data_IF_314951637192
#
_entry.id   IF_314951637192
#
_cell.length_a   1.000
_cell.length_b   1.000
_cell.length_c   1.000
_cell.angle_alpha   90.00
_cell.angle_beta   90.00
_cell.angle_gamma   90.00
#
_symmetry.space_group_name_H-M   'P 1'
#
loop_
_entity.id
_entity.type
_entity.pdbx_description
1 polymer ?
#
# COMPACT_ATOMS: atom_id res chain seq x y z
N UNK A 1 10.43 -15.22 43.25
CA UNK A 1 11.02 -13.99 42.43
C UNK A 1 11.33 -12.36 43.54
N UNK A 2 12.86 -12.35 43.66
CA UNK A 2 13.08 -11.52 44.55
C UNK A 2 13.07 -9.78 43.92
N UNK A 3 13.03 -9.18 44.48
CA UNK A 3 13.01 -7.29 43.65
C UNK A 3 14.44 -7.41 43.02
N UNK A 4 15.18 -7.84 43.03
CA UNK A 4 16.68 -7.65 42.42
C UNK A 4 16.31 -8.49 41.44
N UNK A 5 16.00 -9.64 41.57
CA UNK A 5 15.61 -10.45 40.06
C UNK A 5 14.59 -9.61 39.45
N UNK A 6 13.54 -9.20 39.78
CA UNK A 6 12.97 -8.40 38.71
C UNK A 6 13.32 -7.16 38.34
N UNK A 7 14.03 -6.29 38.88
CA UNK A 7 15.05 -5.14 38.52
C UNK A 7 15.76 -5.61 37.15
N UNK A 8 16.48 -7.11 37.66
CA UNK A 8 17.42 -7.29 36.18
C UNK A 8 16.97 -7.63 35.11
N UNK A 9 15.63 -8.63 35.50
CA UNK A 9 15.02 -8.43 34.17
C UNK A 9 14.32 -7.53 33.14
N UNK A 10 13.76 -6.52 33.87
CA UNK A 10 13.31 -5.28 33.50
C UNK A 10 14.82 -4.77 32.41
N UNK A 11 15.73 -4.77 33.38
CA UNK A 11 16.48 -3.89 32.87
C UNK A 11 16.81 -4.71 31.38
N UNK A 12 17.62 -6.17 31.66
CA UNK A 12 17.61 -6.62 30.08
C UNK A 12 16.68 -7.30 29.58
N UNK A 13 15.12 -6.20 29.67
CA UNK A 13 14.41 -6.53 28.66
C UNK A 13 14.41 -5.03 27.68
N UNK A 14 15.15 -4.39 28.55
CA UNK A 14 14.68 -3.02 28.21
C UNK A 14 15.69 -2.38 27.08
N UNK A 15 17.16 -3.29 27.45
CA UNK A 15 18.83 -3.01 26.68
C UNK A 15 18.10 -3.90 25.60
N UNK A 16 17.53 -5.51 25.71
CA UNK A 16 16.76 -6.08 24.53
C UNK A 16 16.24 -5.54 23.70
N UNK A 17 14.77 -4.61 23.64
CA UNK A 17 14.26 -3.61 22.71
C UNK A 17 14.87 -2.20 22.33
N UNK A 18 16.05 -2.23 22.67
CA UNK A 18 16.59 -1.16 22.40
C UNK A 18 17.78 -1.36 21.22
N UNK A 19 18.49 -2.30 21.70
CA UNK A 19 18.94 -3.08 20.34
C UNK A 19 18.13 -3.76 19.90
N UNK A 20 16.80 -4.49 19.72
CA UNK A 20 16.09 -4.51 18.62
C UNK A 20 15.70 -3.24 17.81
N UNK A 21 15.35 -2.40 18.32
CA UNK A 21 15.30 -1.00 18.13
C UNK A 21 16.31 -0.39 17.05
N UNK A 22 17.31 -0.40 17.10
CA UNK A 22 18.46 0.32 16.42
C UNK A 22 19.05 -0.95 15.08
N UNK A 23 18.90 -2.08 15.43
CA UNK A 23 18.89 -3.18 14.13
C UNK A 23 17.98 -3.00 13.28
N UNK A 24 16.62 -2.87 13.43
CA UNK A 24 15.36 -1.96 12.97
C UNK A 24 15.52 -0.56 12.21
N UNK A 25 16.04 0.22 13.05
CA UNK A 25 16.61 1.60 12.27
C UNK A 25 17.79 1.13 11.71
N UNK A 26 19.06 0.15 11.81
CA UNK A 26 20.08 0.55 10.80
C UNK A 26 19.60 -0.17 9.28
N UNK A 27 18.79 -1.12 9.65
CA UNK A 27 18.18 -2.27 8.71
C UNK A 27 17.39 -1.33 7.87
N UNK A 28 16.58 -0.71 8.44
CA UNK A 28 15.64 0.66 6.97
C UNK A 28 16.23 1.48 6.33
N UNK A 29 17.88 2.09 7.12
CA UNK A 29 18.78 2.86 6.69
C UNK A 29 19.53 2.20 4.96
N UNK A 30 19.84 1.07 5.05
CA UNK A 30 20.51 0.51 4.33
C UNK A 30 19.09 -0.13 3.32
N UNK A 31 18.76 -0.38 3.64
CA UNK A 31 17.27 -1.04 2.70
C UNK A 31 17.04 0.40 1.84
N UNK A 32 16.76 1.54 2.31
CA UNK A 32 16.66 3.23 1.57
C UNK A 32 17.84 3.48 0.66
N UNK A 33 18.77 3.32 0.83
CA UNK A 33 20.11 3.12 0.28
C UNK A 33 20.42 2.32 -0.90
N UNK A 34 19.89 0.83 -0.83
CA UNK A 34 19.51 -0.05 -1.98
C UNK A 34 18.84 0.33 -2.67
N UNK A 35 17.51 0.78 -2.17
CA UNK A 35 15.90 1.60 -2.84
C UNK A 35 16.70 2.80 -3.63
N UNK A 36 17.43 3.43 -3.10
CA UNK A 36 17.79 4.48 -4.45
C UNK A 36 18.72 4.14 -5.17
N UNK A 37 19.62 3.11 -4.95
CA UNK A 37 20.51 2.38 -5.83
C UNK A 37 19.74 1.98 -7.04
N UNK A 38 18.66 1.11 -6.84
CA UNK A 38 17.96 0.74 -7.34
C UNK A 38 16.83 1.52 -8.70
N UNK A 39 16.28 2.29 -7.88
CA UNK A 39 15.67 3.17 -8.89
C UNK A 39 16.63 4.12 -9.70
N UNK A 40 17.75 4.54 -9.40
CA UNK A 40 18.85 5.72 -10.50
C UNK A 40 19.32 4.83 -10.74
N UNK A 41 19.33 3.26 -10.85
CA UNK A 41 19.87 2.44 -12.01
C UNK A 41 18.77 1.61 -12.96
N UNK A 42 17.35 2.18 -12.48
CA UNK A 42 16.43 1.30 -13.80
C UNK A 42 16.13 2.43 -14.73
N UNK A 43 15.44 2.30 -15.53
CA UNK A 43 15.11 3.63 -16.56
C UNK A 43 13.61 3.39 -16.41
N UNK A 44 12.96 4.66 -17.27
CA UNK A 44 11.34 4.38 -17.33
C UNK A 44 10.75 3.37 -17.82
N UNK A 45 9.80 2.88 -17.04
CA UNK A 45 8.84 1.69 -17.42
C UNK A 45 8.25 1.92 -19.17
N UNK A 46 7.93 0.94 -19.78
CA UNK A 46 7.13 1.16 -20.79
C UNK A 46 5.95 -0.08 -20.87
N UNK A 47 4.75 0.72 -21.16
CA UNK A 47 3.42 0.36 -21.17
C UNK A 47 3.24 -1.30 -22.04
N UNK A 48 4.25 -1.39 -22.49
CA UNK A 48 4.14 -3.04 -22.93
C UNK A 48 4.50 -4.07 -21.95
N UNK A 49 5.02 -3.77 -20.59
CA UNK A 49 5.02 -4.77 -19.65
C UNK A 49 4.06 -5.55 -19.53
N UNK A 50 4.20 -7.14 -19.34
CA UNK A 50 3.34 -7.90 -19.30
C UNK A 50 1.83 -7.23 -18.14
N UNK A 51 3.07 -7.26 -17.02
CA UNK A 51 1.87 -7.38 -15.71
C UNK A 51 1.09 -5.86 -15.91
N UNK A 52 1.32 -4.67 -16.52
CA UNK A 52 0.71 -3.41 -17.04
C UNK A 52 -0.30 -3.47 -18.11
N UNK A 53 0.09 -4.61 -19.24
CA UNK A 53 -0.89 -5.34 -20.22
C UNK A 53 -2.18 -6.20 -19.94
N UNK A 54 -1.43 -7.13 -18.61
CA UNK A 54 -2.75 -7.69 -18.15
C UNK A 54 -4.03 -6.90 -17.25
N UNK A 55 -3.20 -6.01 -16.31
CA UNK A 55 -4.12 -5.08 -16.05
C UNK A 55 -4.97 -4.07 -16.51
N UNK A 56 -4.38 -3.81 -17.99
CA UNK A 56 -4.97 -2.68 -19.02
C UNK A 56 -4.37 -1.30 -18.15
N UNK A 57 -3.13 -1.29 -17.71
CA UNK A 57 -2.93 0.52 -17.05
C UNK A 57 -1.82 0.59 -17.87
N UNK A 58 -1.39 2.05 -17.49
CA UNK A 58 -0.09 2.39 -17.96
C UNK A 58 0.89 2.71 -17.09
N UNK A 59 1.68 2.35 -17.30
CA UNK A 59 3.16 2.63 -16.44
C UNK A 59 3.37 4.51 -16.09
N UNK A 60 2.39 5.02 -15.10
CA UNK A 60 3.03 6.24 -15.10
C UNK A 60 3.47 6.49 -13.75
N UNK A 61 5.05 7.11 -13.66
CA UNK A 61 5.37 7.00 -12.87
C UNK A 61 6.58 5.99 -12.22
N UNK A 62 6.29 4.88 -13.08
CA UNK A 62 7.20 3.83 -12.95
C UNK A 62 9.16 3.24 -13.81
N UNK A 63 9.35 2.80 -13.31
CA UNK A 63 10.78 2.29 -13.65
C UNK A 63 10.73 1.30 -13.91
N UNK A 64 11.74 0.48 -14.66
CA UNK A 64 11.94 -1.07 -14.92
C UNK A 64 13.19 -1.17 -15.24
N UNK A 65 14.03 -2.13 -14.11
CA UNK A 65 15.40 -3.19 -13.93
C UNK A 65 15.61 -3.29 -14.92
N UNK A 66 17.22 -4.01 -15.14
CA UNK A 66 17.33 -4.91 -16.30
C UNK A 66 16.70 -5.76 -16.05
N UNK A 67 16.14 -6.92 -15.27
CA UNK A 67 15.75 -7.83 -15.17
C UNK A 67 14.01 -8.44 -15.64
N UNK A 68 13.70 -6.93 -16.00
CA UNK A 68 12.00 -6.63 -16.82
C UNK A 68 11.02 -6.63 -15.52
N UNK A 69 11.98 -6.17 -14.14
CA UNK A 69 10.74 -5.67 -13.02
C UNK A 69 10.38 -4.71 -12.85
N UNK A 70 9.23 -4.24 -12.76
CA UNK A 70 8.76 -2.91 -12.70
C UNK A 70 9.27 -2.39 -11.47
N UNK A 71 9.64 -1.27 -10.90
CA UNK A 71 9.74 -0.60 -10.25
C UNK A 71 9.35 0.45 -9.30
N UNK A 72 8.21 0.37 -8.58
CA UNK A 72 7.61 1.89 -7.93
C UNK A 72 8.03 2.09 -6.67
N UNK A 73 8.80 3.08 -6.47
CA UNK A 73 9.01 3.81 -5.26
C UNK A 73 7.97 4.11 -4.73
N UNK A 74 8.94 3.77 -3.02
CA UNK A 74 8.07 3.90 -1.59
C UNK A 74 8.53 5.58 -0.70
N UNK A 75 7.78 6.24 -0.95
CA UNK A 75 7.95 7.43 -0.59
C UNK A 75 7.62 7.39 1.09
N UNK A 76 8.11 8.04 2.11
CA UNK A 76 7.55 8.40 3.34
C UNK A 76 7.36 9.55 3.89
N UNK A 77 6.77 10.59 4.17
CA UNK A 77 6.75 11.67 5.13
C UNK A 77 7.18 11.60 6.34
N UNK A 78 8.44 12.52 6.84
CA UNK A 78 8.72 12.67 7.61
C UNK A 78 8.18 13.87 8.63
N UNK A 79 7.35 14.12 9.33
CA UNK A 79 6.35 14.87 9.77
C UNK A 79 7.16 16.08 10.44
N UNK A 80 8.18 15.15 11.51
CA UNK A 80 9.43 16.24 12.03
C UNK A 80 10.26 17.01 11.30
N UNK A 81 10.92 16.10 10.08
CA UNK A 81 11.68 17.09 8.96
C UNK A 81 11.22 17.49 8.21
N UNK A 82 9.77 17.59 8.09
CA UNK A 82 8.96 18.00 6.77
C UNK A 82 9.84 17.38 5.37
N UNK A 83 10.20 16.35 5.60
CA UNK A 83 11.02 15.79 4.45
C UNK A 83 10.33 14.44 3.84
N UNK A 84 10.33 14.39 2.36
CA UNK A 84 9.77 13.44 2.05
C UNK A 84 10.87 12.18 1.39
N UNK A 85 11.13 10.93 1.64
CA UNK A 85 12.67 10.49 1.24
C UNK A 85 11.86 9.14 0.95
N UNK A 86 12.64 8.86 -0.16
CA UNK A 86 12.83 7.50 -0.48
C UNK A 86 13.27 6.32 0.52
N UNK A 87 12.02 5.05 0.77
CA UNK A 87 12.68 4.29 1.89
C UNK A 87 12.42 2.91 1.64
N UNK A 88 11.75 2.89 0.71
CA UNK A 88 12.03 1.03 -0.17
C UNK A 88 11.33 1.40 -1.43
N UNK A 89 11.76 0.28 -1.92
CA UNK A 89 10.97 -0.03 -3.46
C UNK A 89 9.89 -1.30 -3.41
N UNK A 90 8.53 -1.40 -4.00
CA UNK A 90 7.83 -2.79 -4.67
C UNK A 90 8.38 -2.67 -6.30
N UNK A 91 8.85 -4.62 -6.18
CA UNK A 91 8.94 -4.93 -7.52
C UNK A 91 7.99 -5.76 -7.82
N UNK A 92 7.70 -5.43 -9.39
CA UNK A 92 6.47 -6.40 -9.45
C UNK A 92 7.03 -7.19 -10.72
N UNK A 93 7.52 -8.27 -10.85
CA UNK A 93 8.00 -8.96 -12.17
C UNK A 93 6.46 -9.30 -12.64
N UNK A 94 7.09 -10.08 -14.18
CA UNK A 94 6.26 -9.80 -15.65
C UNK A 94 5.54 -10.96 -15.21
N UNK A 95 5.35 -11.84 -14.27
CA UNK A 95 5.15 -12.73 -13.92
C UNK A 95 3.56 -12.44 -12.89
N UNK A 96 3.97 -11.67 -12.22
CA UNK A 96 2.90 -10.51 -11.18
C UNK A 96 3.38 -10.88 -9.87
N UNK A 97 4.67 -11.68 -9.59
CA UNK A 97 5.36 -11.89 -8.09
C UNK A 97 5.08 -10.00 -7.88
N UNK A 98 4.76 -9.98 -6.15
CA UNK A 98 5.27 -8.63 -5.82
C UNK A 98 5.70 -8.80 -4.79
N UNK A 99 7.48 -8.01 -4.41
CA UNK A 99 8.30 -8.06 -3.64
C UNK A 99 8.55 -6.61 -3.28
N UNK A 100 8.52 -6.75 -1.56
CA UNK A 100 9.30 -5.33 -0.77
C UNK A 100 10.88 -5.67 -0.82
N UNK A 101 11.59 -4.89 -0.80
CA UNK A 101 13.37 -4.80 -0.21
C UNK A 101 12.76 -5.26 1.34
N UNK A 102 13.90 -6.16 1.90
CA UNK A 102 14.13 -6.46 2.95
C UNK A 102 14.51 -5.65 4.06
N UNK A 103 14.06 -5.45 4.90
CA UNK A 103 14.24 -4.44 5.67
C UNK A 103 13.58 -3.26 5.65
N UNK A 104 13.54 -3.03 4.31
CA UNK A 104 12.81 -1.28 4.14
C UNK A 104 11.33 -0.92 5.60
N UNK A 105 11.13 0.27 5.20
CA UNK A 105 10.42 0.30 5.80
C UNK A 105 8.86 0.57 4.76
N UNK A 106 7.67 0.01 5.17
CA UNK A 106 6.14 0.01 4.71
C UNK A 106 5.30 0.35 5.29
N UNK A 107 5.32 0.26 6.56
CA UNK A 107 4.16 1.53 7.06
C UNK A 107 3.97 2.78 6.85
N UNK A 108 3.22 3.38 6.37
CA UNK A 108 3.22 4.45 5.79
C UNK A 108 4.39 5.20 4.86
N UNK A 109 4.34 3.75 3.97
CA UNK A 109 5.27 4.97 2.88
C UNK A 109 4.21 4.36 1.68
N UNK A 110 3.77 5.65 0.61
CA UNK A 110 3.30 5.55 -0.14
C UNK A 110 4.01 5.87 -1.70
N UNK A 111 2.86 5.65 -2.46
CA UNK A 111 3.50 6.36 -4.14
C UNK A 111 2.47 7.09 -4.44
N UNK A 112 2.80 8.34 -5.27
CA UNK A 112 1.92 9.28 -5.89
C UNK A 112 1.75 8.88 -7.53
N UNK A 113 0.49 9.16 -8.01
CA UNK A 113 0.16 8.97 -9.35
C UNK A 113 -0.41 10.19 -9.47
N UNK A 114 0.17 11.51 -10.44
CA UNK A 114 -0.50 12.39 -10.67
C UNK A 114 0.87 13.47 -10.27
N UNK A 115 0.92 14.66 -10.30
CA UNK A 115 2.11 15.69 -10.26
C UNK A 115 1.28 16.64 -8.69
N UNK A 116 2.59 17.12 -8.22
CA UNK A 116 2.18 18.21 -6.71
C UNK A 116 1.13 19.47 -7.40
N UNK A 117 1.06 19.50 -8.69
CA UNK A 117 -0.22 20.58 -8.94
C UNK A 117 -1.19 19.86 -8.51
N UNK A 118 -1.79 18.66 -8.60
CA UNK A 118 -3.24 18.66 -8.35
C UNK A 118 -3.67 18.35 -6.90
N UNK A 119 -2.77 18.54 -6.13
CA UNK A 119 -2.99 18.57 -4.43
C UNK A 119 -3.46 19.50 -4.17
N UNK A 120 -3.57 20.97 -5.52
CA UNK A 120 -4.47 22.31 -5.42
C UNK A 120 -5.77 22.25 -5.49
N UNK A 121 -6.25 21.01 -5.91
CA UNK A 121 -7.54 20.49 -6.12
C UNK A 121 -8.40 20.05 -4.99
N UNK A 122 -7.94 20.37 -3.56
CA UNK A 122 -8.41 19.76 -2.74
C UNK A 122 -9.32 18.35 -2.60
N UNK A 123 -9.22 17.49 -3.32
CA UNK A 123 -9.50 16.31 -3.41
C UNK A 123 -8.65 15.47 -3.45
N UNK A 124 -7.78 14.07 -2.80
CA UNK A 124 -6.93 12.94 -2.66
C UNK A 124 -7.58 11.74 -3.08
N UNK A 125 -7.81 10.36 -3.66
CA UNK A 125 -7.86 9.19 -3.64
C UNK A 125 -6.59 8.95 -3.17
N UNK A 126 -6.83 7.42 -2.38
CA UNK A 126 -6.42 6.53 -1.69
C UNK A 126 -6.65 5.20 -2.13
N UNK A 127 -5.96 4.09 -2.77
CA UNK A 127 -5.56 3.10 -3.18
C UNK A 127 -4.83 2.00 -2.78
N UNK A 128 -4.85 0.78 -2.64
CA UNK A 128 -4.55 0.03 -1.91
C UNK A 128 -3.38 -1.02 -3.13
N UNK A 129 -3.43 -0.78 -4.69
CA UNK A 129 -2.43 -1.14 -5.34
C UNK A 129 -2.28 -0.02 -6.81
N UNK A 130 -1.24 -0.50 -7.16
CA UNK A 130 -0.34 0.30 -7.85
C UNK A 130 -1.85 0.35 -9.31
N UNK A 131 -2.12 -0.89 -10.06
CA UNK A 131 -3.47 -1.27 -10.88
C UNK A 131 -4.50 -0.20 -10.85
N UNK A 132 -5.18 -0.84 -9.53
CA UNK A 132 -6.42 0.23 -9.05
C UNK A 132 -5.95 1.49 -8.86
N UNK A 133 -5.02 1.95 -8.60
CA UNK A 133 -4.66 3.78 -8.53
C UNK A 133 -4.51 3.83 -10.15
N UNK A 134 -3.61 3.25 -10.59
CA UNK A 134 -3.63 3.81 -12.18
C UNK A 134 -5.31 3.59 -13.08
N UNK A 135 -6.04 2.70 -12.76
CA UNK A 135 -7.30 2.83 -13.10
C UNK A 135 -8.24 3.70 -12.67
N UNK A 136 -8.23 4.17 -11.51
CA UNK A 136 -8.80 5.46 -11.00
C UNK A 136 -7.99 6.91 -11.43
N UNK A 137 -7.28 6.59 -11.49
CA UNK A 137 -6.12 8.07 -12.39
C UNK A 137 -6.89 8.08 -13.24
N UNK A 138 -6.80 7.22 -14.28
CA UNK A 138 -7.51 7.00 -16.00
C UNK A 138 -8.77 7.87 -15.52
N UNK A 139 -10.14 6.73 -14.91
CA UNK A 139 -10.91 7.25 -14.80
C UNK A 139 -11.79 8.89 -14.13
N UNK A 140 -10.85 9.33 -13.52
CA UNK A 140 -10.76 10.35 -13.17
C UNK A 140 -9.97 11.43 -14.34
N UNK A 141 -9.88 11.17 -15.71
CA UNK A 141 -9.25 11.70 -16.74
C UNK A 141 -7.67 12.69 -16.19
N UNK A 142 -6.93 11.74 -15.29
CA UNK A 142 -5.51 12.37 -15.12
C UNK A 142 -5.66 13.76 -14.23
N UNK A 143 -6.85 14.16 -13.66
CA UNK A 143 -7.61 15.01 -12.09
C UNK A 143 -7.02 15.22 -11.63
N UNK A 144 -7.16 14.53 -10.35
CA UNK A 144 -7.24 13.84 -9.27
C UNK A 144 -6.07 12.94 -9.08
N UNK A 145 -5.10 13.34 -7.87
CA UNK A 145 -3.69 12.98 -7.13
C UNK A 145 -4.12 11.36 -6.88
N UNK A 146 -3.47 10.77 -6.62
CA UNK A 146 -4.13 8.80 -6.41
C UNK A 146 -2.27 8.83 -5.75
N UNK A 147 -2.91 8.01 -4.34
CA UNK A 147 -2.36 7.71 -3.21
C UNK A 147 -2.29 5.66 -3.46
N UNK A 148 -1.12 5.53 -3.79
CA UNK A 148 -1.06 3.93 -3.69
C UNK A 148 -0.01 3.58 -2.36
N UNK A 149 -1.31 3.04 -1.35
CA UNK A 149 -0.46 2.14 -0.10
C UNK A 149 0.00 0.76 -0.26
N UNK A 150 0.01 0.23 -1.06
CA UNK A 150 0.81 -0.96 -1.86
C UNK A 150 0.20 -2.41 -1.04
N UNK A 151 -0.53 -1.85 0.12
CA UNK A 151 -1.29 -3.46 1.00
C UNK A 151 -2.20 -2.67 1.87
N UNK A 152 -3.37 -3.81 2.03
CA UNK A 152 -4.62 -3.27 3.33
C UNK A 152 -4.36 -3.13 3.86
N UNK A 153 -3.20 -3.43 5.29
CA UNK A 153 -2.48 -3.32 5.99
C UNK A 153 -2.19 -1.67 5.92
N UNK A 154 -1.58 -1.43 5.40
CA UNK A 154 -0.64 -0.16 4.92
C UNK A 154 -1.74 0.91 4.56
N UNK A 155 -2.95 0.86 4.36
CA UNK A 155 -4.16 1.96 3.88
C UNK A 155 -4.37 2.82 5.04
N UNK A 156 -4.38 2.35 6.55
CA UNK A 156 -4.44 3.09 7.65
C UNK A 156 -3.37 4.17 7.99
N UNK A 157 -2.35 3.68 7.94
CA UNK A 157 -1.19 4.44 8.23
C UNK A 157 -0.70 5.69 7.20
N UNK A 158 -1.03 5.37 6.15
CA UNK A 158 -1.12 6.36 4.48
C UNK A 158 -2.02 6.94 5.05
N UNK A 159 -3.45 6.95 5.11
CA UNK A 159 -4.22 7.82 5.39
C UNK A 159 -4.36 8.76 6.10
N UNK A 160 -3.86 7.99 7.74
CA UNK A 160 -3.56 9.26 8.85
C UNK A 160 -2.22 10.38 8.54
N UNK A 161 -1.13 9.44 7.38
CA UNK A 161 -0.11 10.74 7.09
C UNK A 161 -0.45 11.74 5.77
N UNK A 162 -1.19 11.61 5.26
CA UNK A 162 -1.53 11.81 4.42
C UNK A 162 -2.72 12.78 4.85
N UNK A 163 -3.99 12.41 5.74
CA UNK A 163 -4.74 13.46 6.58
C UNK A 163 -3.69 14.10 6.85
N UNK A 164 -2.41 14.73 8.01
CA UNK A 164 -1.80 15.39 8.34
C UNK A 164 -0.78 16.12 7.57
N UNK A 165 -0.82 15.87 6.56
CA UNK A 165 -0.22 16.50 5.15
C UNK A 165 -1.17 17.68 4.84
N UNK A 166 -2.35 17.24 4.48
CA UNK A 166 -3.34 17.71 4.33
C UNK A 166 -4.95 17.67 4.92
N UNK A 167 -4.57 18.19 5.99
CA UNK A 167 -6.44 18.78 6.84
C UNK A 167 -7.19 18.59 6.63
N UNK A 168 -7.52 20.31 5.61
CA UNK A 168 -8.51 20.01 4.85
C UNK A 168 -9.42 19.74 3.66
N UNK A 169 -8.07 18.73 2.69
CA UNK A 169 -8.34 18.00 1.60
C UNK A 169 -9.75 16.88 1.61
N UNK A 170 -10.30 16.26 1.35
CA UNK A 170 -11.20 15.78 0.71
C UNK A 170 -10.56 14.64 0.36
N UNK A 171 -10.69 13.57 1.43
CA UNK A 171 -9.46 12.09 0.70
C UNK A 171 -10.74 11.04 0.94
N UNK A 172 -10.55 10.36 0.15
CA UNK A 172 -11.59 8.82 -0.49
C UNK A 172 -10.41 8.37 -0.50
N UNK A 173 -10.87 6.76 0.25
CA UNK A 173 -10.11 5.29 -0.01
C UNK A 173 -11.14 4.95 -1.32
N UNK A 174 -10.88 4.49 -2.28
CA UNK A 174 -10.61 3.28 -3.00
C UNK A 174 -10.60 2.08 -3.03
N UNK A 175 -11.60 1.40 -2.66
CA UNK A 175 -11.50 -0.05 -1.87
C UNK A 175 -11.53 -1.13 -2.94
N UNK A 176 -10.57 -1.69 -2.91
CA UNK A 176 -10.74 -3.21 -3.77
C UNK A 176 -11.75 -4.10 -3.07
N UNK A 177 -12.65 -4.48 -3.86
CA UNK A 177 -13.85 -5.85 -3.73
C UNK A 177 -13.01 -6.85 -3.75
N UNK A 178 -12.90 -8.18 -2.48
CA UNK A 178 -12.42 -9.38 -2.80
C UNK A 178 -12.93 -10.20 -2.42
N UNK A 179 -14.77 -9.78 -2.51
CA UNK A 179 -16.09 -11.11 -2.48
C UNK A 179 -15.81 -12.14 -2.85
N UNK A 180 -15.33 -11.99 -3.78
CA UNK A 180 -15.50 -13.77 -4.76
C UNK A 180 -14.60 -14.31 -3.78
N UNK A 181 -12.88 -14.09 -3.48
CA UNK A 181 -12.49 -14.45 -2.44
C UNK A 181 -12.59 -14.54 -1.16
N UNK A 182 -13.53 -13.76 -0.38
CA UNK A 182 -13.69 -14.02 0.75
C UNK A 182 -14.77 -14.62 0.84
N UNK A 183 -15.80 -15.49 0.10
CA UNK A 183 -16.62 -16.67 0.33
C UNK A 183 -15.68 -17.70 0.38
N UNK A 184 -14.98 -17.49 -0.28
CA UNK A 184 -14.15 -19.20 -0.67
C UNK A 184 -13.03 -19.27 0.63
N UNK A 185 -12.68 -18.03 1.21
CA UNK A 185 -11.99 -18.44 2.47
C UNK A 185 -12.81 -18.60 3.76
N UNK A 186 -13.87 -18.01 4.04
CA UNK A 186 -14.73 -18.32 4.95
C UNK A 186 -15.36 -19.51 5.01
N UNK A 187 -15.67 -20.06 3.46
CA UNK A 187 -15.85 -22.01 3.39
C UNK A 187 -14.51 -22.66 4.12
N UNK A 188 -13.54 -22.43 3.63
CA UNK A 188 -12.30 -23.34 3.74
C UNK A 188 -12.19 -23.05 5.47
N UNK A 189 -12.05 -21.69 6.33
CA UNK A 189 -12.42 -21.67 7.79
C UNK A 189 -13.35 -22.40 8.30
N UNK A 190 -14.86 -22.71 7.80
CA UNK A 190 -15.57 -24.04 8.10
C UNK A 190 -15.53 -25.14 8.11
N UNK A 191 -15.09 -24.96 6.97
CA UNK A 191 -14.32 -26.65 7.19
C UNK A 191 -13.45 -27.08 7.52
N UNK A 192 -12.82 -26.32 8.34
CA UNK A 192 -11.28 -26.52 9.03
C UNK A 192 -11.34 -26.12 10.48
N UNK A 193 -13.04 -26.51 10.98
CA UNK A 193 -13.83 -26.59 12.05
C UNK A 193 -13.45 -24.93 12.81
N UNK A 194 -12.72 -24.08 12.34
CA UNK A 194 -12.88 -22.65 12.81
C UNK A 194 -14.27 -21.47 12.86
N UNK A 195 -14.33 -21.24 13.98
CA UNK A 195 -15.53 -20.10 14.13
C UNK A 195 -15.57 -19.13 12.84
N UNK A 196 -16.36 -18.89 12.17
CA UNK A 196 -16.37 -17.93 11.13
C UNK A 196 -16.88 -16.49 11.67
N UNK A 197 -15.69 -15.55 10.78
CA UNK A 197 -16.04 -14.28 11.25
C UNK A 197 -16.94 -13.82 10.34
N UNK A 198 -17.40 -12.38 10.99
CA UNK A 198 -18.66 -12.01 9.72
C UNK A 198 -17.63 -11.75 8.39
N UNK A 199 -18.53 -12.09 7.15
CA UNK A 199 -18.21 -11.89 6.19
C UNK A 199 -17.53 -10.71 5.48
N UNK A 200 -17.94 -9.44 5.79
CA UNK A 200 -16.88 -8.24 5.50
C UNK A 200 -15.63 -8.36 6.26
N UNK A 201 -15.08 -9.21 6.95
CA UNK A 201 -14.22 -9.16 7.52
C UNK A 201 -12.73 -10.17 6.44
N UNK A 202 -13.94 -11.06 5.90
CA UNK A 202 -12.79 -12.15 4.67
C UNK A 202 -12.86 -10.94 3.80
N UNK A 203 -13.41 -9.70 3.41
CA UNK A 203 -12.87 -9.02 2.09
C UNK A 203 -12.12 -7.94 2.51
N UNK A 204 -10.70 -8.27 2.80
CA UNK A 204 -9.73 -7.57 3.86
C UNK A 204 -9.95 -5.97 3.23
N UNK A 205 -9.90 -6.28 1.68
CA UNK A 205 -9.82 -4.51 0.86
C UNK A 205 -10.48 -3.99 1.62
N UNK A 206 -12.17 -4.15 1.89
CA UNK A 206 -13.06 -3.24 1.97
C UNK A 206 -13.04 -3.38 3.55
N UNK A 207 -13.00 -3.90 4.08
CA UNK A 207 -12.82 -3.96 5.66
C UNK A 207 -11.76 -2.95 6.04
N UNK A 208 -10.03 -2.71 5.23
CA UNK A 208 -9.09 -2.41 5.75
C UNK A 208 -9.29 -1.21 5.45
N UNK A 209 -10.24 -0.69 3.89
CA UNK A 209 -10.70 0.95 3.49
C UNK A 209 -11.54 1.26 4.46
N UNK A 210 -12.74 0.64 4.86
CA UNK A 210 -13.52 1.05 5.44
C UNK A 210 -12.39 1.72 7.17
N UNK A 211 -11.83 1.02 7.64
CA UNK A 211 -11.04 1.32 8.77
C UNK A 211 -10.52 2.23 8.95
N UNK A 212 -9.68 2.44 7.47
CA UNK A 212 -8.63 4.13 7.20
C UNK A 212 -9.60 5.18 6.75
N UNK A 213 -10.45 4.97 6.05
CA UNK A 213 -11.26 5.81 5.99
C UNK A 213 -12.06 6.37 7.27
N UNK A 214 -12.57 5.43 8.61
CA UNK A 214 -12.98 5.84 9.79
C UNK A 214 -11.96 6.70 10.56
N UNK A 215 -10.86 6.24 10.21
CA UNK A 215 -9.61 6.21 11.20
C UNK A 215 -9.14 8.44 10.80
N UNK A 216 -9.35 8.99 9.66
CA UNK A 216 -8.85 10.37 9.36
C UNK A 216 -10.12 11.05 9.04
N UNK A 217 -11.65 10.24 9.38
CA UNK A 217 -12.78 11.19 8.75
C UNK A 217 -13.36 11.66 7.68
N UNK A 218 -12.40 10.42 6.88
CA UNK A 218 -12.96 10.32 5.38
C UNK A 218 -14.16 9.58 4.44
N UNK A 219 -13.70 9.62 3.42
CA UNK A 219 -14.66 8.72 2.46
C UNK A 219 -14.32 7.56 1.85
N UNK A 220 -15.26 6.77 1.98
CA UNK A 220 -14.88 5.29 0.73
C UNK A 220 -15.79 5.05 -0.49
N UNK A 221 -14.73 4.71 -1.22
CA UNK A 221 -15.68 4.36 -2.49
C UNK A 221 -15.55 2.78 -2.80
N UNK A 222 -16.22 2.16 -2.85
CA UNK A 222 -16.29 0.67 -3.61
C UNK A 222 -16.89 0.35 -4.79
N UNK A 223 -16.01 -0.39 -5.59
CA UNK A 223 -16.21 -0.60 -6.94
C UNK A 223 -17.88 -1.24 -7.00
N UNK A 224 -19.13 -0.88 -8.25
CA UNK A 224 -20.11 -1.49 -8.22
C UNK A 224 -19.80 -2.49 -9.49
N UNK A 225 -20.44 -3.61 -9.69
CA UNK A 225 -20.19 -4.50 -10.53
C UNK A 225 -21.79 -4.71 -11.05
N UNK A 226 -22.32 -4.34 -11.97
CA UNK A 226 -23.57 -3.83 -12.57
C UNK A 226 -23.70 -5.90 -13.20
N UNK A 227 -24.92 -6.25 -12.54
CA UNK A 227 -25.12 -8.06 -12.67
C UNK A 227 -25.40 -7.84 -14.33
N UNK A 228 -25.46 -7.15 -15.42
CA UNK A 228 -25.41 -7.13 -16.57
C UNK A 228 -24.32 -7.31 -17.45
N UNK A 229 -23.11 -7.52 -16.90
CA UNK A 229 -21.87 -8.03 -17.47
C UNK A 229 -21.64 -9.80 -17.06
N UNK A 230 -22.81 -10.75 -16.62
CA UNK A 230 -22.35 -12.09 -16.64
C UNK A 230 -23.12 -12.69 -17.53
N UNK A 231 -23.44 -12.17 -18.39
CA UNK A 231 -24.67 -13.16 -19.26
C UNK A 231 -23.81 -13.10 -21.11
N UNK A 232 -22.94 -12.21 -20.96
CA UNK A 232 -21.93 -12.35 -22.38
C UNK A 232 -21.05 -13.33 -22.44
N UNK A 233 -20.42 -13.79 -21.14
CA UNK A 233 -19.57 -15.41 -21.51
C UNK A 233 -20.00 -16.92 -21.91
N UNK A 234 -21.73 -15.91 -21.95
CA UNK A 234 -22.45 -17.96 -21.71
C UNK A 234 -22.89 -17.79 -23.33
N UNK A 235 -22.40 -17.50 -24.14
CA UNK A 235 -23.07 -17.79 -25.07
C UNK A 235 -21.58 -18.51 -26.28
#
# INVERSE_FOLDING_TARGET
VTDEQRTQWQSQQVEREAAEKAEKRQARIDAASRAQSIWDNSKPAADDHPYLLRKNVSAIGLSQDANDNLIIPMYYHNADKKQITLVNVQTIAPDSEKLFLKGGLVSGAYFTIGSPAMFGGGVILICEGYATGATVFDAMSYSLPVIVAFNANNLIPVAQSIRAQYPDHRIIICADDDSATAAKRRDKDIADGKEPKPLVEYNAGIYKAQQAAISINGEIVTPSFDILDIDKDAA
#
